data_IF_116491463882
#
_entry.id   IF_116491463882
#
_cell.length_a   1.000
_cell.length_b   1.000
_cell.length_c   1.000
_cell.angle_alpha   90.00
_cell.angle_beta   90.00
_cell.angle_gamma   90.00
#
_symmetry.space_group_name_H-M   'P 1'
#
loop_
_entity.id
_entity.type
_entity.pdbx_description
1 polymer ?
#
# COMPACT_ATOMS: atom_id res chain seq x y z
N UNK A 1 20.82 -15.33 10.26
CA UNK A 1 19.99 -14.71 11.22
C UNK A 1 19.25 -15.63 12.31
N UNK A 2 18.28 -16.35 11.57
CA UNK A 2 17.59 -17.16 12.32
C UNK A 2 17.68 -18.49 12.80
N UNK A 3 19.15 -18.94 12.70
CA UNK A 3 19.91 -19.98 13.69
C UNK A 3 20.53 -19.41 14.86
N UNK A 4 20.96 -18.37 14.54
CA UNK A 4 21.89 -17.30 15.90
C UNK A 4 20.61 -17.50 16.96
N UNK A 5 19.27 -16.71 16.82
CA UNK A 5 18.07 -16.51 17.54
C UNK A 5 17.74 -17.21 17.95
N UNK A 6 17.74 -18.74 17.34
CA UNK A 6 17.29 -19.52 18.02
C UNK A 6 18.32 -20.44 18.96
N UNK A 7 19.43 -20.21 18.34
CA UNK A 7 21.04 -20.96 19.60
C UNK A 7 21.03 -20.12 20.92
N UNK A 8 20.86 -18.79 20.47
CA UNK A 8 20.60 -17.57 21.95
C UNK A 8 19.25 -17.53 22.64
N UNK A 9 18.20 -18.01 22.18
CA UNK A 9 17.09 -17.98 22.67
C UNK A 9 17.24 -19.88 23.90
N UNK A 10 17.96 -20.81 23.04
CA UNK A 10 18.21 -22.38 23.98
C UNK A 10 19.43 -22.04 24.95
N UNK A 11 20.30 -21.14 24.65
CA UNK A 11 21.27 -20.86 25.41
C UNK A 11 20.36 -20.04 26.89
N UNK A 12 19.44 -19.35 26.93
CA UNK A 12 18.78 -18.68 27.34
C UNK A 12 17.76 -19.52 28.52
N UNK A 13 17.65 -20.75 28.03
CA UNK A 13 17.10 -22.07 28.60
C UNK A 13 15.89 -22.08 27.79
N UNK A 14 14.97 -21.40 27.16
CA UNK A 14 13.91 -21.30 26.09
C UNK A 14 13.92 -22.25 25.54
N UNK A 15 12.61 -22.60 25.48
CA UNK A 15 12.07 -24.04 24.50
C UNK A 15 11.90 -23.75 23.11
N UNK A 16 12.47 -23.14 22.44
CA UNK A 16 12.76 -23.29 20.95
C UNK A 16 12.81 -24.29 19.65
N UNK A 17 12.39 -24.11 18.41
CA UNK A 17 12.50 -24.81 17.33
C UNK A 17 13.51 -24.17 16.55
N UNK A 18 14.02 -24.57 15.31
CA UNK A 18 14.09 -23.39 14.41
C UNK A 18 13.35 -24.54 12.28
N UNK A 19 12.62 -23.62 12.42
CA UNK A 19 11.81 -24.81 11.09
C UNK A 19 12.19 -24.04 9.97
N UNK A 20 12.89 -24.82 8.96
CA UNK A 20 12.81 -24.70 7.57
C UNK A 20 12.29 -24.01 6.90
N UNK A 21 11.57 -22.53 6.66
CA UNK A 21 11.04 -22.35 5.57
C UNK A 21 10.71 -22.76 4.57
N UNK A 22 12.10 -23.41 3.99
CA UNK A 22 11.58 -24.50 2.67
C UNK A 22 10.86 -25.42 2.35
N UNK A 23 10.43 -26.03 3.56
CA UNK A 23 10.22 -27.42 4.11
C UNK A 23 8.62 -26.81 3.42
N UNK A 24 8.19 -25.74 4.32
CA UNK A 24 6.57 -25.54 4.19
C UNK A 24 6.05 -24.31 3.19
N UNK A 25 7.01 -23.48 2.96
CA UNK A 25 6.95 -22.19 2.32
C UNK A 25 7.11 -22.50 0.48
N UNK A 26 5.54 -22.29 -0.59
CA UNK A 26 5.61 -22.58 -1.67
C UNK A 26 5.06 -21.54 -2.24
N UNK A 27 5.47 -21.15 -3.85
CA UNK A 27 4.78 -20.72 -4.47
C UNK A 27 3.93 -21.44 -5.91
N UNK A 28 3.33 -21.31 -6.44
CA UNK A 28 2.57 -22.17 -7.84
C UNK A 28 3.29 -21.43 -8.71
N UNK A 29 2.92 -22.21 -10.12
CA UNK A 29 3.37 -21.74 -11.46
C UNK A 29 3.20 -20.29 -12.04
N UNK A 30 2.47 -19.69 -11.59
CA UNK A 30 2.46 -18.36 -11.43
C UNK A 30 2.98 -17.18 -10.84
N UNK A 31 4.22 -18.03 -9.39
CA UNK A 31 4.65 -17.16 -8.91
C UNK A 31 3.69 -16.63 -7.49
N UNK A 32 2.26 -17.44 -7.28
CA UNK A 32 1.50 -16.91 -6.26
C UNK A 32 1.48 -17.72 -5.15
N UNK A 33 1.57 -17.53 -3.83
CA UNK A 33 1.61 -18.41 -3.00
C UNK A 33 0.59 -19.57 -2.95
N UNK A 34 0.76 -20.62 -2.36
CA UNK A 34 0.03 -21.80 -2.28
C UNK A 34 -0.39 -22.32 -1.11
N UNK A 35 -1.58 -21.52 -0.42
CA UNK A 35 -2.32 -21.96 1.08
C UNK A 35 -2.62 -22.82 1.55
N UNK A 36 -2.94 -23.68 0.62
CA UNK A 36 -3.68 -25.11 0.96
C UNK A 36 -1.87 -25.70 1.48
N UNK A 37 -1.06 -25.98 0.57
CA UNK A 37 0.23 -26.35 0.83
C UNK A 37 0.84 -25.55 1.86
N UNK A 38 0.91 -25.04 1.46
CA UNK A 38 1.58 -23.98 3.83
C UNK A 38 1.00 -24.13 4.22
N UNK A 39 -0.54 -24.28 4.94
CA UNK A 39 -1.16 -25.13 5.91
C UNK A 39 -0.66 -26.15 6.33
N UNK A 40 -0.77 -27.39 5.22
CA UNK A 40 -0.77 -28.72 5.55
C UNK A 40 0.60 -28.85 5.75
N UNK A 41 1.81 -28.60 4.92
CA UNK A 41 3.37 -28.70 5.33
C UNK A 41 3.33 -27.64 6.75
N UNK A 42 3.17 -26.68 7.21
CA UNK A 42 3.63 -26.16 8.19
C UNK A 42 2.91 -26.56 9.44
N UNK A 43 1.81 -27.06 9.67
CA UNK A 43 1.24 -27.88 10.57
C UNK A 43 1.95 -29.13 10.70
N UNK A 44 2.38 -30.31 9.91
CA UNK A 44 2.87 -31.17 9.50
C UNK A 44 4.85 -31.15 10.50
N UNK A 45 5.37 -29.73 10.49
CA UNK A 45 6.43 -29.31 11.34
C UNK A 45 6.26 -28.95 12.47
N UNK A 46 4.58 -28.34 12.80
CA UNK A 46 4.78 -28.10 14.32
C UNK A 46 4.20 -29.04 15.07
N UNK A 47 3.65 -30.09 14.30
CA UNK A 47 3.42 -31.76 14.90
C UNK A 47 4.71 -32.28 15.39
N UNK A 48 5.50 -32.08 14.80
CA UNK A 48 7.15 -32.60 15.30
C UNK A 48 7.48 -32.39 16.64
N UNK A 49 7.01 -30.98 16.95
CA UNK A 49 8.04 -30.47 17.80
C UNK A 49 6.73 -29.91 18.84
N UNK A 50 6.17 -30.69 19.84
CA UNK A 50 4.33 -29.92 20.15
C UNK A 50 4.87 -29.78 21.72
N UNK A 51 5.45 -29.79 21.94
CA UNK A 51 6.41 -29.30 23.25
C UNK A 51 7.31 -27.98 23.24
N UNK A 52 7.25 -27.31 21.94
CA UNK A 52 8.20 -26.12 21.63
C UNK A 52 7.28 -25.16 22.36
N UNK A 53 7.96 -23.71 22.83
CA UNK A 53 7.29 -22.77 22.48
C UNK A 53 7.19 -21.75 21.69
N UNK A 54 8.43 -21.86 21.36
CA UNK A 54 8.78 -20.31 20.08
C UNK A 54 9.41 -21.41 19.02
N UNK A 55 8.32 -21.06 17.97
CA UNK A 55 9.04 -21.46 16.60
C UNK A 55 9.71 -20.32 15.93
N UNK A 56 11.22 -20.53 15.43
CA UNK A 56 11.49 -19.44 14.70
C UNK A 56 11.53 -20.46 12.85
N UNK A 57 11.26 -18.95 12.06
CA UNK A 57 11.61 -19.58 10.64
C UNK A 57 11.99 -18.03 9.80
N UNK A 58 12.53 -18.20 8.45
CA UNK A 58 12.99 -17.72 7.29
C UNK A 58 11.64 -16.69 6.86
N UNK A 59 11.60 -15.36 6.82
CA UNK A 59 10.98 -14.51 5.70
C UNK A 59 11.60 -15.03 4.46
N UNK A 60 10.52 -14.29 3.13
CA UNK A 60 11.15 -14.12 2.10
C UNK A 60 11.49 -15.20 1.03
N UNK A 61 11.92 -16.42 1.62
CA UNK A 61 12.28 -17.56 1.06
C UNK A 61 10.97 -18.66 0.74
N UNK A 62 10.88 -19.05 -0.20
CA UNK A 62 9.97 -20.13 -0.48
C UNK A 62 10.91 -21.51 -1.84
N UNK A 63 9.79 -22.24 -1.97
CA UNK A 63 9.85 -23.21 -3.10
C UNK A 63 9.05 -22.71 -4.24
N UNK A 64 9.75 -22.90 -5.57
CA UNK A 64 9.17 -22.80 -6.63
C UNK A 64 7.89 -23.92 -7.28
N UNK A 65 6.94 -23.67 -7.89
CA UNK A 65 6.11 -24.35 -8.59
C UNK A 65 7.24 -26.08 -8.90
N UNK A 66 8.51 -25.95 -9.39
CA UNK A 66 9.49 -26.80 -9.72
C UNK A 66 9.92 -27.47 -8.33
N UNK A 67 10.27 -26.70 -7.42
CA UNK A 67 10.58 -27.17 -6.04
C UNK A 67 12.24 -26.68 -5.81
N UNK A 68 12.52 -25.50 -6.68
CA UNK A 68 13.77 -24.97 -6.81
C UNK A 68 13.73 -23.83 -6.10
N UNK A 69 14.63 -23.16 -4.90
CA UNK A 69 14.43 -22.40 -4.32
C UNK A 69 14.64 -21.21 -4.83
N UNK A 70 13.48 -19.85 -3.89
CA UNK A 70 12.56 -18.96 -4.89
C UNK A 70 12.53 -18.08 -3.91
N UNK A 71 11.89 -17.02 -3.70
CA UNK A 71 11.22 -15.45 -2.83
C UNK A 71 10.03 -15.17 -3.64
N UNK A 72 9.78 -14.60 -2.19
CA UNK A 72 8.22 -13.95 -2.22
C UNK A 72 8.38 -12.61 -2.59
N UNK A 73 9.59 -12.15 -2.99
CA UNK A 73 9.72 -10.81 -3.79
C UNK A 73 9.34 -9.66 -2.59
N UNK A 74 8.93 -8.69 -3.31
CA UNK A 74 9.10 -7.23 -1.98
C UNK A 74 7.51 -7.01 -1.19
N UNK A 75 8.42 -7.02 -0.30
CA UNK A 75 7.87 -7.39 1.68
C UNK A 75 7.91 -8.81 1.94
N UNK A 76 8.70 -9.70 1.08
CA UNK A 76 8.47 -11.03 1.32
C UNK A 76 8.83 -11.52 2.83
N UNK A 77 9.11 -10.77 3.66
CA UNK A 77 9.08 -11.27 5.29
C UNK A 77 7.79 -11.08 6.22
N UNK A 78 7.44 -9.78 5.72
CA UNK A 78 5.91 -9.27 6.05
C UNK A 78 5.01 -10.55 5.62
N UNK A 79 5.41 -11.03 4.31
CA UNK A 79 3.75 -11.29 3.43
C UNK A 79 4.20 -12.74 4.03
N UNK A 80 5.85 -13.63 4.60
CA UNK A 80 5.97 -14.70 5.10
C UNK A 80 4.86 -14.83 6.56
N UNK A 81 5.05 -13.56 7.53
CA UNK A 81 4.50 -13.32 8.53
C UNK A 81 3.23 -14.05 8.30
N UNK A 82 2.22 -12.80 7.23
CA UNK A 82 0.95 -13.44 6.55
C UNK A 82 0.48 -14.41 7.07
N UNK A 83 1.62 -15.08 5.61
CA UNK A 83 0.69 -16.39 5.38
C UNK A 83 1.18 -17.67 6.33
N UNK A 84 1.59 -17.54 6.89
CA UNK A 84 1.71 -18.37 8.71
C UNK A 84 1.05 -17.67 9.54
N UNK A 85 0.96 -16.45 9.60
CA UNK A 85 -0.85 -16.13 10.22
C UNK A 85 -1.84 -16.57 9.94
N UNK A 86 -2.23 -16.45 8.53
CA UNK A 86 -3.41 -17.17 8.31
C UNK A 86 -3.49 -18.80 7.86
N UNK A 87 -2.31 -19.72 7.95
CA UNK A 87 -2.19 -21.29 7.93
C UNK A 87 -2.64 -21.46 9.35
N UNK A 88 -2.00 -20.90 10.59
CA UNK A 88 -2.17 -21.06 11.72
C UNK A 88 -3.41 -21.13 12.15
N UNK A 89 -4.14 -19.58 11.69
CA UNK A 89 -5.41 -19.09 12.06
C UNK A 89 -5.11 -18.10 13.27
N UNK A 90 -3.95 -17.48 13.31
CA UNK A 90 -3.37 -16.71 14.26
C UNK A 90 -4.66 -15.85 14.53
N UNK A 91 -4.42 -15.32 16.40
CA UNK A 91 -4.90 -14.26 16.81
C UNK A 91 -5.01 -12.67 16.09
N UNK A 92 -3.15 -12.55 15.88
CA UNK A 92 -3.05 -11.33 15.50
C UNK A 92 -1.53 -11.74 14.96
N UNK A 93 -1.31 -10.98 13.87
CA UNK A 93 -0.54 -11.08 13.26
C UNK A 93 0.90 -9.54 13.44
N UNK A 94 2.50 -9.65 14.01
CA UNK A 94 2.95 -8.90 14.69
C UNK A 94 4.17 -7.96 13.24
N UNK A 95 4.13 -7.19 13.25
CA UNK A 95 4.99 -6.59 12.35
C UNK A 95 6.17 -5.80 12.82
N UNK A 96 7.27 -5.42 13.61
CA UNK A 96 8.11 -4.55 13.97
C UNK A 96 9.14 -4.10 13.26
N UNK A 97 9.09 -2.83 13.43
CA UNK A 97 9.76 -2.06 12.50
C UNK A 97 10.28 -1.00 13.71
N UNK A 98 10.87 -0.04 12.86
CA UNK A 98 11.68 1.29 13.57
C UNK A 98 10.96 2.52 13.94
N UNK A 99 9.83 2.32 13.77
CA UNK A 99 8.77 3.76 13.68
C UNK A 99 7.66 3.02 14.75
N UNK A 100 6.67 3.98 15.26
CA UNK A 100 5.88 3.82 16.42
C UNK A 100 4.53 3.74 15.12
N UNK A 101 4.52 2.93 14.08
CA UNK A 101 3.22 2.64 13.32
C UNK A 101 3.35 3.78 12.48
N UNK A 102 1.89 3.04 11.47
CA UNK A 102 1.81 4.46 10.72
C UNK A 102 1.10 5.97 11.31
N UNK A 103 1.96 6.94 10.91
CA UNK A 103 1.88 8.28 10.94
C UNK A 103 0.26 8.99 9.88
N UNK A 104 -0.07 9.75 10.99
CA UNK A 104 -1.23 10.48 9.87
C UNK A 104 -0.37 11.71 8.96
N UNK A 105 0.43 11.89 8.89
CA UNK A 105 1.07 12.67 7.57
C UNK A 105 2.51 12.30 7.70
N UNK A 106 3.47 12.60 7.03
CA UNK A 106 4.82 12.36 6.77
C UNK A 106 5.82 13.11 8.04
N UNK A 107 6.50 12.85 9.25
CA UNK A 107 6.69 13.43 9.94
C UNK A 107 8.09 14.64 9.61
N UNK A 108 8.52 14.14 8.45
CA UNK A 108 9.39 15.14 8.16
C UNK A 108 9.10 15.77 7.29
N UNK A 109 8.00 16.24 6.87
CA UNK A 109 7.60 17.62 6.42
C UNK A 109 6.40 18.27 7.02
N UNK A 110 5.61 18.06 7.62
CA UNK A 110 4.82 18.52 8.65
C UNK A 110 5.27 18.45 10.41
N UNK A 111 4.99 19.34 10.73
CA UNK A 111 4.71 19.24 12.09
C UNK A 111 3.73 18.59 13.13
N UNK A 112 4.00 18.37 14.20
CA UNK A 112 2.80 17.59 15.07
C UNK A 112 2.05 16.27 14.10
N UNK A 113 2.62 15.74 13.63
CA UNK A 113 1.88 14.13 13.35
C UNK A 113 2.02 13.12 14.58
N UNK A 114 1.14 12.52 13.82
CA UNK A 114 0.86 11.33 15.40
C UNK A 114 0.36 10.28 14.74
N UNK A 115 1.15 8.95 15.38
CA UNK A 115 0.49 7.29 14.60
C UNK A 115 -0.85 7.58 14.68
N UNK A 116 -1.25 6.65 13.38
CA UNK A 116 -2.80 6.18 13.45
C UNK A 116 -2.75 4.80 14.19
N UNK A 117 -3.65 4.82 14.94
CA UNK A 117 -3.65 3.66 16.12
C UNK A 117 -4.64 2.97 15.82
N UNK A 118 -5.30 2.84 14.99
CA UNK A 118 -6.16 1.72 14.07
C UNK A 118 -6.73 2.52 12.45
N UNK A 119 -6.17 1.51 11.53
CA UNK A 119 -6.63 1.70 10.25
C UNK A 119 -7.28 0.61 9.69
N UNK A 120 -8.63 0.64 8.76
CA UNK A 120 -8.72 -0.60 7.81
C UNK A 120 -7.66 -1.16 6.95
N UNK A 121 -7.91 -2.62 6.35
CA UNK A 121 -6.73 -2.66 5.57
C UNK A 121 -6.77 -1.70 4.10
N UNK A 122 -7.78 -1.51 3.43
CA UNK A 122 -7.73 -0.12 2.59
C UNK A 122 -7.08 1.07 2.67
N UNK A 123 -7.24 1.05 3.86
CA UNK A 123 -6.52 2.53 3.94
C UNK A 123 -5.27 2.44 4.47
N UNK A 124 -4.78 1.25 5.09
CA UNK A 124 -3.37 1.27 5.21
C UNK A 124 -3.01 1.10 3.70
N UNK A 125 -3.38 0.15 3.05
CA UNK A 125 -3.27 -0.05 1.44
C UNK A 125 -2.55 1.39 0.71
N UNK A 126 -3.91 2.21 1.01
CA UNK A 126 -3.30 3.66 0.15
C UNK A 126 -2.80 4.39 0.80
N UNK A 127 -2.20 4.28 2.25
CA UNK A 127 -0.99 5.18 2.75
C UNK A 127 0.01 4.59 2.36
N UNK A 128 0.45 3.07 2.34
CA UNK A 128 1.34 2.69 1.71
C UNK A 128 2.05 2.54 0.70
N UNK A 129 0.78 2.92 -0.72
CA UNK A 129 1.15 3.35 -2.05
C UNK A 129 1.22 4.87 -2.36
N UNK A 130 0.86 5.70 -1.14
CA UNK A 130 0.89 7.12 -1.71
C UNK A 130 2.22 7.65 -0.38
N UNK A 131 3.09 6.97 0.42
CA UNK A 131 4.05 7.86 1.15
C UNK A 131 4.22 6.93 1.85
N UNK A 132 3.38 6.44 3.16
CA UNK A 132 3.95 5.48 4.04
C UNK A 132 4.71 4.00 3.49
N UNK A 133 5.83 4.20 3.22
CA UNK A 133 6.63 3.07 2.71
C UNK A 133 7.41 1.59 3.58
N UNK A 134 6.36 1.66 4.78
CA UNK A 134 6.37 0.46 5.78
C UNK A 134 5.91 -0.91 5.78
N UNK A 135 4.86 -1.18 4.83
CA UNK A 135 4.42 -2.30 4.17
C UNK A 135 3.76 -2.19 3.02
N UNK A 136 4.24 -3.39 2.34
CA UNK A 136 3.70 -3.26 1.10
C UNK A 136 2.18 -3.74 1.14
N UNK A 137 1.15 -3.17 0.30
CA UNK A 137 0.09 -3.92 0.06
C UNK A 137 -0.37 -5.41 0.13
N UNK A 138 0.08 -6.26 -0.91
CA UNK A 138 0.06 -7.05 -1.30
C UNK A 138 0.15 -8.35 0.31
N UNK A 139 1.28 -7.94 1.02
CA UNK A 139 1.75 -8.33 2.15
C UNK A 139 0.94 -8.63 3.11
N UNK A 140 -0.24 -7.99 3.60
CA UNK A 140 -1.34 -8.27 4.74
C UNK A 140 -2.62 -8.81 3.78
N UNK A 141 -2.58 -9.14 2.60
CA UNK A 141 -3.34 -9.62 1.53
C UNK A 141 -3.85 -10.38 2.42
N UNK A 142 -3.10 -12.02 2.87
CA UNK A 142 -3.74 -13.33 3.06
C UNK A 142 -4.30 -12.68 4.84
N UNK A 143 -3.86 -11.84 5.70
CA UNK A 143 -4.10 -11.59 6.68
C UNK A 143 -5.95 -10.88 7.09
N UNK A 144 -6.06 -9.84 5.50
CA UNK A 144 -6.73 -8.99 5.03
C UNK A 144 -8.57 -10.54 4.94
N UNK A 145 -7.98 -11.60 4.11
CA UNK A 145 -8.70 -12.78 3.58
C UNK A 145 -8.97 -13.03 5.01
N UNK A 146 -8.05 -13.73 5.58
CA UNK A 146 -8.27 -14.88 6.97
C UNK A 146 -8.90 -13.68 8.22
N UNK A 147 -9.07 -12.30 7.71
CA UNK A 147 -9.96 -11.27 9.43
C UNK A 147 -8.96 -11.70 10.54
N UNK A 148 -7.54 -11.62 10.00
CA UNK A 148 -6.48 -11.50 11.19
C UNK A 148 -6.02 -10.51 11.50
N UNK A 149 -6.08 -9.65 12.03
CA UNK A 149 -5.29 -8.14 12.42
C UNK A 149 -4.16 -7.87 12.28
N UNK A 150 -3.41 -7.06 11.81
CA UNK A 150 -1.91 -6.87 11.90
C UNK A 150 -1.76 -5.40 12.24
N UNK A 151 -0.22 -5.53 13.38
CA UNK A 151 -0.01 -4.86 14.19
C UNK A 151 1.08 -4.10 13.69
N UNK A 152 1.27 -3.00 13.49
CA UNK A 152 3.00 -2.81 12.95
C UNK A 152 3.48 -1.79 14.73
N UNK A 153 4.53 -2.63 14.67
CA UNK A 153 4.88 -2.38 16.16
C UNK A 153 6.18 -1.26 15.98
N UNK A 154 6.63 -0.37 17.02
CA UNK A 154 8.26 0.33 16.99
C UNK A 154 8.77 -1.03 18.13
N UNK A 155 10.27 -1.55 17.43
CA UNK A 155 11.63 -2.30 18.14
C UNK A 155 12.39 -1.29 19.18
N UNK A 156 12.24 -0.32 18.92
CA UNK A 156 12.85 0.50 19.92
C UNK A 156 11.84 1.20 21.07
N UNK A 157 10.77 1.18 20.59
CA UNK A 157 9.34 1.31 22.04
C UNK A 157 8.81 0.60 22.08
N UNK A 158 8.75 -0.72 22.64
CA UNK A 158 7.80 -2.19 22.38
C UNK A 158 6.69 -1.62 23.48
N UNK A 159 6.59 -0.58 24.34
CA UNK A 159 5.66 -0.53 24.65
C UNK A 159 4.31 0.49 23.84
N UNK A 160 4.91 0.95 23.08
CA UNK A 160 4.26 1.98 21.91
C UNK A 160 2.96 0.73 21.44
N UNK A 161 1.57 1.33 21.61
CA UNK A 161 0.16 0.54 21.07
C UNK A 161 0.52 0.42 19.82
N UNK A 162 1.37 1.20 18.85
CA UNK A 162 1.52 0.36 17.34
C UNK A 162 0.34 1.32 16.74
N UNK A 163 0.00 0.31 15.20
CA UNK A 163 -0.86 0.94 14.72
C UNK A 163 -1.77 -0.60 14.53
N UNK A 164 -2.85 -0.93 14.49
CA UNK A 164 -3.53 -1.94 14.24
C UNK A 164 -4.31 -1.90 12.94
N UNK A 165 -4.32 -2.74 12.30
CA UNK A 165 -4.71 -2.98 10.80
C UNK A 165 -5.66 -3.92 10.75
N UNK A 166 -7.40 -3.99 10.61
CA UNK A 166 -8.27 -4.93 10.49
C UNK A 166 -9.04 -4.55 9.58
N UNK A 167 -10.06 -5.43 9.37
CA UNK A 167 -11.12 -5.49 8.52
C UNK A 167 -12.20 -4.41 9.31
N UNK A 168 -11.84 -3.62 10.68
CA UNK A 168 -13.08 -3.14 11.12
C UNK A 168 -12.72 -1.43 11.22
N UNK A 169 -13.37 -0.61 10.41
CA UNK A 169 -13.49 0.64 10.04
C UNK A 169 -14.03 1.89 11.26
N UNK A 170 -13.35 2.43 11.62
CA UNK A 170 -14.08 3.33 12.20
C UNK A 170 -14.36 4.45 11.43
N UNK A 171 -15.74 4.71 11.75
CA UNK A 171 -17.16 5.41 10.99
C UNK A 171 -16.51 7.08 11.05
N UNK A 172 -16.71 7.65 10.12
CA UNK A 172 -16.56 9.25 10.07
C UNK A 172 -15.77 9.80 10.10
N UNK A 173 -14.74 9.19 9.94
CA UNK A 173 -13.20 10.13 10.00
C UNK A 173 -12.15 9.68 9.23
N UNK A 174 -11.41 11.00 8.73
CA UNK A 174 -10.33 11.27 8.07
C UNK A 174 -9.24 10.84 8.86
N UNK A 175 -7.94 9.92 8.41
CA UNK A 175 -7.33 9.29 9.29
C UNK A 175 -6.26 9.73 9.22
N UNK A 176 -5.41 10.08 7.85
CA UNK A 176 -4.15 10.38 7.49
C UNK A 176 -4.02 11.30 6.06
N UNK A 177 -2.86 11.83 5.77
CA UNK A 177 -2.52 12.38 4.25
C UNK A 177 -1.24 11.46 4.02
N UNK A 178 -1.05 11.55 3.26
CA UNK A 178 0.13 11.49 2.30
C UNK A 178 0.54 11.88 0.90
N UNK A 179 1.76 11.68 0.34
CA UNK A 179 2.09 12.18 -0.25
C UNK A 179 2.73 11.52 -1.34
N UNK A 180 2.79 10.96 -2.68
CA UNK A 180 3.40 10.66 -3.52
C UNK A 180 4.24 11.61 -5.15
N UNK A 181 5.59 11.68 -4.53
CA UNK A 181 6.55 12.25 -5.81
C UNK A 181 6.96 12.27 -6.70
N UNK A 182 7.29 12.36 -8.09
CA UNK A 182 7.79 12.39 -9.05
C UNK A 182 6.82 12.29 -10.23
N UNK A 183 5.78 12.17 -10.02
CA UNK A 183 4.89 12.00 -11.04
C UNK A 183 4.73 13.24 -11.90
N UNK A 184 4.02 12.49 -13.62
CA UNK A 184 3.67 13.42 -14.40
C UNK A 184 2.65 12.88 -14.90
N UNK A 185 2.04 13.96 -15.09
CA UNK A 185 0.53 14.06 -15.67
C UNK A 185 0.34 14.20 -17.29
N UNK A 186 -0.33 13.67 -17.69
CA UNK A 186 -0.71 13.37 -19.72
C UNK A 186 -1.88 13.60 -19.66
N UNK A 187 -2.31 14.78 -20.27
CA UNK A 187 -3.82 14.85 -20.74
C UNK A 187 -3.73 14.59 -21.81
N UNK A 188 -4.95 13.82 -22.58
CA UNK A 188 -5.40 13.72 -23.83
C UNK A 188 -6.39 14.27 -24.26
N UNK A 189 -6.81 15.35 -24.98
CA UNK A 189 -7.59 15.99 -25.60
C UNK A 189 -8.62 15.16 -26.67
N UNK A 190 -9.60 15.11 -27.28
CA UNK A 190 -9.92 14.71 -28.44
C UNK A 190 -11.53 14.53 -28.44
N UNK A 191 -11.85 15.31 -29.51
CA UNK A 191 -13.10 15.27 -29.66
C UNK A 191 -14.06 13.82 -29.80
N UNK A 192 -13.22 12.71 -30.54
CA UNK A 192 -13.26 11.92 -31.07
C UNK A 192 -14.12 10.63 -29.55
N UNK A 193 -13.23 11.29 -28.42
CA UNK A 193 -13.97 10.59 -27.47
C UNK A 193 -15.23 10.71 -27.46
N UNK A 194 -16.04 11.49 -27.96
CA UNK A 194 -17.76 11.84 -27.32
C UNK A 194 -18.23 10.28 -28.09
N UNK A 195 -18.80 10.22 -27.11
CA UNK A 195 -20.23 8.46 -27.92
C UNK A 195 -19.07 7.15 -28.79
N UNK A 196 -17.67 7.59 -28.41
CA UNK A 196 -16.80 7.02 -28.71
C UNK A 196 -16.31 5.30 -28.19
N UNK A 197 -16.75 3.98 -28.69
CA UNK A 197 -16.67 2.94 -28.43
C UNK A 197 -15.11 3.07 -28.17
N UNK A 198 -14.34 2.23 -27.37
CA UNK A 198 -13.06 1.85 -27.04
C UNK A 198 -12.17 2.90 -27.11
N UNK A 199 -12.26 4.20 -26.88
CA UNK A 199 -11.12 5.16 -26.77
C UNK A 199 -10.43 5.14 -25.49
N UNK A 200 -10.45 4.58 -24.28
CA UNK A 200 -10.51 4.60 -23.36
C UNK A 200 -9.36 3.30 -23.68
N UNK A 201 -9.94 2.44 -24.00
CA UNK A 201 -9.22 1.00 -24.38
C UNK A 201 -7.93 1.52 -25.01
N UNK A 202 -7.78 1.96 -26.12
CA UNK A 202 -6.83 2.30 -27.08
C UNK A 202 -5.83 3.40 -26.07
N UNK A 203 -6.34 3.74 -25.46
CA UNK A 203 -5.26 4.46 -24.56
C UNK A 203 -4.53 3.84 -23.19
N UNK A 204 -5.70 2.95 -22.74
CA UNK A 204 -4.71 1.95 -21.99
C UNK A 204 -3.66 1.14 -22.61
N UNK A 205 -3.91 0.63 -23.83
CA UNK A 205 -3.58 -0.50 -24.30
C UNK A 205 -1.64 -0.06 -24.54
N UNK A 206 -1.87 1.77 -25.17
CA UNK A 206 -0.59 1.95 -25.43
C UNK A 206 0.41 1.81 -23.85
N UNK A 207 0.06 2.44 -22.79
CA UNK A 207 0.55 2.36 -21.36
C UNK A 207 0.85 0.80 -21.17
N UNK A 208 0.05 -0.22 -21.15
CA UNK A 208 0.12 -1.73 -21.25
C UNK A 208 1.08 -2.34 -21.86
N UNK A 209 1.48 -1.58 -23.49
CA UNK A 209 2.50 -2.13 -24.56
C UNK A 209 3.97 -1.92 -23.84
N UNK A 210 4.18 -0.65 -23.32
CA UNK A 210 5.40 -0.05 -22.69
C UNK A 210 5.70 -0.53 -21.30
N UNK A 211 4.76 -1.49 -20.57
CA UNK A 211 4.64 -1.88 -19.14
C UNK A 211 4.99 -0.57 -18.53
N UNK A 212 4.04 0.70 -18.16
CA UNK A 212 4.16 1.55 -17.36
C UNK A 212 2.53 1.33 -16.59
N UNK A 213 2.59 1.95 -15.33
CA UNK A 213 1.88 1.56 -14.76
C UNK A 213 0.93 2.71 -14.58
N UNK A 214 0.08 3.37 -14.19
CA UNK A 214 -0.76 4.52 -13.99
C UNK A 214 -1.29 4.53 -12.72
N UNK A 215 -1.27 5.50 -11.83
CA UNK A 215 -1.85 5.96 -10.44
C UNK A 215 -3.56 6.18 -10.84
N UNK A 216 -3.41 7.55 -10.93
CA UNK A 216 -4.98 7.98 -11.37
C UNK A 216 -4.98 8.87 -12.75
N UNK A 217 -6.56 8.48 -12.92
CA UNK A 217 -7.22 9.12 -13.56
C UNK A 217 -8.37 9.91 -13.83
N UNK A 218 -8.86 10.80 -14.23
CA UNK A 218 -9.42 11.64 -14.48
C UNK A 218 -10.19 12.15 -16.09
N UNK A 219 -11.76 12.09 -16.04
CA UNK A 219 -12.20 12.11 -17.43
C UNK A 219 -12.79 13.91 -17.40
N UNK A 220 -13.35 14.01 -18.60
CA UNK A 220 -14.49 15.01 -19.12
C UNK A 220 -15.05 14.10 -20.08
N UNK A 221 -15.65 15.30 -20.80
CA UNK A 221 -16.52 14.53 -22.14
C UNK A 221 -15.80 14.19 -23.12
N UNK A 222 -14.48 15.18 -23.55
CA UNK A 222 -13.41 15.40 -24.52
C UNK A 222 -12.02 15.13 -24.15
N UNK A 223 -11.98 14.40 -23.01
CA UNK A 223 -10.31 14.24 -22.24
C UNK A 223 -10.20 13.25 -21.41
N UNK A 224 -9.50 12.69 -21.19
CA UNK A 224 -8.79 12.03 -19.97
C UNK A 224 -7.53 12.29 -19.53
N UNK A 225 -6.94 12.75 -18.57
CA UNK A 225 -5.91 12.55 -17.30
C UNK A 225 -5.57 11.45 -16.77
N UNK A 226 -3.81 10.91 -17.18
CA UNK A 226 -3.73 10.17 -16.71
C UNK A 226 -2.13 10.76 -15.92
N UNK A 227 -2.24 10.02 -14.46
CA UNK A 227 -0.78 10.47 -13.97
C UNK A 227 -0.13 8.61 -14.32
N UNK A 228 1.62 9.33 -14.11
CA UNK A 228 2.87 8.11 -14.52
C UNK A 228 3.61 8.17 -13.41
N UNK A 229 4.59 7.47 -12.51
CA UNK A 229 5.75 7.75 -12.11
C UNK A 229 6.75 7.34 -12.41
N UNK A 230 6.70 6.44 -13.97
CA UNK A 230 7.58 5.66 -14.47
C UNK A 230 7.78 6.45 -15.56
N UNK A 231 8.76 7.61 -16.19
CA UNK A 231 8.52 8.06 -17.47
C UNK A 231 9.63 7.07 -18.13
N UNK A 232 10.53 6.35 -18.02
CA UNK A 232 11.72 5.28 -18.89
C UNK A 232 10.99 5.42 -20.39
N UNK A 233 9.75 5.74 -20.71
CA UNK A 233 9.20 5.13 -22.16
C UNK A 233 8.12 6.32 -22.76
N UNK A 234 8.45 7.39 -21.79
CA UNK A 234 7.35 8.96 -21.98
C UNK A 234 7.56 9.16 -23.45
N UNK A 235 8.24 9.00 -24.42
CA UNK A 235 8.45 10.14 -25.28
C UNK A 235 7.54 9.09 -26.08
N UNK A 236 7.62 7.54 -26.66
CA UNK A 236 7.23 6.77 -26.97
C UNK A 236 5.63 6.78 -26.80
N UNK A 237 5.24 6.88 -25.87
CA UNK A 237 3.62 6.77 -25.47
C UNK A 237 3.58 7.66 -25.94
N UNK A 238 3.89 9.25 -25.80
CA UNK A 238 3.51 10.30 -26.25
C UNK A 238 3.48 10.35 -27.68
N UNK A 239 4.21 9.96 -28.40
CA UNK A 239 4.19 10.04 -29.90
C UNK A 239 2.71 8.63 -30.28
N UNK A 240 2.84 7.84 -29.77
CA UNK A 240 1.25 6.89 -30.05
C UNK A 240 0.43 7.55 -29.76
N UNK A 241 0.02 8.55 -28.26
CA UNK A 241 -1.22 9.17 -27.89
C UNK A 241 -1.46 10.58 -28.55
N UNK A 242 -0.51 11.02 -29.75
CA UNK A 242 -1.09 12.10 -30.10
C UNK A 242 -1.44 11.45 -31.51
N UNK A 243 -1.94 10.02 -32.03
CA UNK A 243 -2.43 9.36 -32.77
C UNK A 243 -4.07 9.61 -32.51
N UNK A 244 -4.34 10.15 -31.38
CA UNK A 244 -5.91 9.42 -30.76
C UNK A 244 -6.37 11.12 -30.34
N UNK A 245 -5.67 12.50 -29.74
CA UNK A 245 -5.37 13.26 -29.90
C UNK A 245 -4.00 14.08 -29.60
N UNK A 246 -4.96 15.87 -28.86
CA UNK A 246 -3.78 16.27 -28.75
C UNK A 246 -3.35 16.02 -27.56
N UNK A 247 -2.12 16.06 -27.08
CA UNK A 247 -1.30 15.62 -25.76
C UNK A 247 -0.83 16.69 -25.03
N UNK A 248 -0.84 16.91 -24.14
CA UNK A 248 -0.07 17.99 -23.55
C UNK A 248 0.28 17.05 -21.92
N UNK A 249 1.82 17.93 -21.56
CA UNK A 249 2.22 17.00 -20.25
C UNK A 249 3.02 18.11 -19.21
N UNK A 250 2.34 17.81 -18.52
CA UNK A 250 2.57 18.36 -16.58
C UNK A 250 3.64 17.64 -16.18
N UNK A 251 5.20 18.14 -16.12
CA UNK A 251 6.21 17.61 -15.30
C UNK A 251 5.97 18.16 -13.52
N UNK A 252 6.57 17.19 -13.09
CA UNK A 252 7.15 17.73 -11.44
C UNK A 252 5.66 17.94 -10.59
N UNK A 253 5.09 17.01 -10.42
CA UNK A 253 3.73 16.92 -10.38
C UNK A 253 4.38 16.06 -8.51
N UNK A 254 2.56 16.02 -7.81
CA UNK A 254 2.76 15.36 -6.62
C UNK A 254 1.33 14.86 -6.50
N UNK A 255 1.14 13.58 -5.95
CA UNK A 255 -0.47 13.02 -5.48
C UNK A 255 -0.58 13.23 -4.22
N UNK A 256 -1.23 14.22 -4.12
CA UNK A 256 -1.50 13.85 -2.29
C UNK A 256 -2.83 13.13 -1.86
N UNK A 257 -2.77 12.18 -1.39
CA UNK A 257 -3.86 11.50 -0.80
C UNK A 257 -4.51 11.54 0.29
N UNK A 258 -5.50 11.74 0.43
CA UNK A 258 -6.13 12.17 2.21
C UNK A 258 -7.38 10.55 2.05
N UNK A 259 -6.72 9.90 3.20
CA UNK A 259 -7.40 8.60 3.33
C UNK A 259 -7.85 8.82 5.10
N UNK A 260 -9.14 7.70 4.76
CA UNK A 260 -9.95 7.37 6.06
C UNK A 260 -11.70 6.92 5.21
N UNK A 261 -12.76 7.18 6.45
CA UNK A 261 -13.91 6.64 5.83
C UNK A 261 -14.75 7.79 5.00
N UNK A 262 -14.40 7.62 3.25
CA UNK A 262 -15.11 8.41 2.68
C UNK A 262 -16.29 7.65 1.87
N UNK A 263 -16.94 6.73 2.60
CA UNK A 263 -18.28 7.06 1.92
C UNK A 263 -19.13 7.40 1.82
N UNK A 264 -19.89 7.23 0.62
CA UNK A 264 -20.97 8.65 -0.01
C UNK A 264 -21.83 9.26 1.24
N UNK A 265 -22.04 8.29 2.11
CA UNK A 265 -22.94 8.28 2.96
C UNK A 265 -22.13 9.86 4.11
N UNK A 266 -21.06 9.54 4.28
CA UNK A 266 -20.20 10.59 4.94
C UNK A 266 -19.84 11.98 4.43
N UNK A 267 -21.21 12.85 4.96
CA UNK A 267 -21.40 14.66 4.03
C UNK A 267 -20.31 15.04 4.60
N UNK A 268 -19.46 15.60 3.14
CA UNK A 268 -18.82 17.06 4.10
C UNK A 268 -17.13 16.80 3.89
N UNK A 269 -16.84 15.46 3.72
CA UNK A 269 -14.93 15.34 4.10
C UNK A 269 -14.30 15.93 2.82
N UNK A 270 -15.02 15.28 1.88
CA UNK A 270 -14.42 16.00 0.35
C UNK A 270 -14.43 17.56 0.84
N UNK A 271 -15.56 18.10 0.77
CA UNK A 271 -15.92 19.98 1.00
C UNK A 271 -14.51 20.08 1.99
N UNK A 272 -14.34 19.72 3.08
CA UNK A 272 -12.86 20.11 4.25
C UNK A 272 -12.00 20.17 3.23
N UNK A 273 -11.63 18.55 2.78
CA UNK A 273 -10.46 18.39 1.98
C UNK A 273 -9.88 19.36 0.69
N UNK A 274 -11.00 19.64 -0.15
CA UNK A 274 -11.37 20.81 -1.13
C UNK A 274 -11.12 22.64 -0.62
N UNK A 275 -11.95 22.63 0.83
CA UNK A 275 -11.66 23.40 1.23
C UNK A 275 -9.73 23.94 1.94
N UNK A 276 -9.66 23.19 2.38
CA UNK A 276 -8.25 22.98 3.06
C UNK A 276 -6.96 23.09 1.89
N UNK A 277 -7.60 22.74 0.46
CA UNK A 277 -6.26 22.55 -1.02
C UNK A 277 -6.92 24.70 -1.45
N UNK A 278 -7.83 25.01 -0.98
CA UNK A 278 -8.24 26.31 -1.45
C UNK A 278 -7.70 27.44 -1.99
N UNK A 279 -6.24 27.71 -1.53
CA UNK A 279 -4.81 28.48 -1.71
C UNK A 279 -4.13 27.84 -2.43
N UNK A 280 -4.59 26.61 -2.96
CA UNK A 280 -3.68 25.78 -3.78
C UNK A 280 -4.16 25.40 -4.73
N UNK A 281 -3.37 25.31 -6.05
CA UNK A 281 -3.75 25.61 -7.50
C UNK A 281 -3.98 23.80 -7.65
N UNK A 282 -4.74 23.67 -7.96
CA UNK A 282 -5.32 21.88 -8.19
C UNK A 282 -5.36 21.52 -9.03
N UNK A 283 -4.75 20.54 -10.18
CA UNK A 283 -4.48 20.24 -11.15
C UNK A 283 -5.66 18.98 -11.50
N UNK A 284 -5.59 17.95 -10.99
CA UNK A 284 -6.49 17.01 -10.88
C UNK A 284 -7.49 16.66 -9.58
N UNK A 285 -8.53 15.67 -9.53
CA UNK A 285 -9.17 15.74 -8.46
C UNK A 285 -10.15 14.00 -8.88
N UNK A 286 -9.02 13.20 -8.30
CA UNK A 286 -9.77 11.80 -8.17
C UNK A 286 -10.49 11.28 -6.69
N UNK A 287 -11.87 10.93 -7.00
CA UNK A 287 -12.60 10.73 -5.83
C UNK A 287 -13.39 9.93 -6.33
N UNK A 288 -14.22 8.40 -5.92
CA UNK A 288 -15.38 7.96 -5.95
C UNK A 288 -14.92 6.47 -6.67
N UNK A 289 -13.77 6.41 -6.82
CA UNK A 289 -12.71 4.78 -7.50
C UNK A 289 -12.69 4.34 -5.92
N UNK A 290 -12.64 4.46 -4.74
CA UNK A 290 -12.27 3.43 -2.86
C UNK A 290 -12.89 4.55 -2.30
N UNK A 291 -13.75 4.03 -1.32
CA UNK A 291 -14.48 4.79 -0.01
C UNK A 291 -13.15 4.56 0.84
N UNK A 292 -12.50 4.88 0.58
CA UNK A 292 -11.37 5.32 1.36
C UNK A 292 -10.22 6.08 1.43
N UNK A 293 -10.22 6.72 0.39
CA UNK A 293 -9.54 8.36 -0.08
C UNK A 293 -9.96 8.97 -1.19
N UNK A 294 -9.36 10.29 -1.29
CA UNK A 294 -9.33 11.52 -1.66
C UNK A 294 -8.16 11.98 -2.77
N UNK A 295 -7.83 11.85 -3.79
CA UNK A 295 -6.60 12.48 -4.32
C UNK A 295 -6.76 13.54 -5.30
N UNK A 296 -5.86 14.18 -4.57
CA UNK A 296 -5.31 15.76 -5.65
C UNK A 296 -4.06 15.60 -6.16
N UNK A 297 -3.81 16.07 -7.82
CA UNK A 297 -2.49 16.37 -8.03
C UNK A 297 -2.25 17.83 -8.06
N UNK A 298 -0.95 18.39 -7.20
CA UNK A 298 -0.42 19.52 -7.99
C UNK A 298 0.93 19.62 -7.79
N UNK A 299 1.32 20.71 -8.14
CA UNK A 299 2.66 20.70 -8.25
C UNK A 299 3.71 20.38 -7.54
N UNK A 300 4.37 20.05 -7.36
CA UNK A 300 5.55 19.11 -6.11
C UNK A 300 6.00 20.85 -5.56
N UNK A 301 6.86 21.84 -6.18
CA UNK A 301 6.46 23.12 -5.35
C UNK A 301 5.56 23.66 -4.46
N UNK A 302 4.62 23.06 -4.33
CA UNK A 302 3.41 23.52 -3.57
C UNK A 302 3.24 22.41 -2.88
N UNK A 303 3.35 21.20 -2.11
CA UNK A 303 3.68 20.22 -1.59
C UNK A 303 3.71 20.43 -0.35
N UNK A 304 4.40 21.13 0.28
CA UNK A 304 4.63 21.36 1.90
C UNK A 304 3.15 21.91 2.37
N UNK A 305 3.31 22.81 1.99
CA UNK A 305 1.88 24.15 1.77
C UNK A 305 0.73 23.21 1.87
N UNK A 306 0.78 22.21 0.77
CA UNK A 306 -0.63 21.16 0.67
C UNK A 306 -0.59 20.06 2.11
N UNK A 307 0.24 19.39 2.28
CA UNK A 307 0.57 18.69 3.58
C UNK A 307 0.22 19.10 4.66
N UNK A 308 0.60 20.35 5.01
CA UNK A 308 0.50 21.34 6.29
C UNK A 308 -0.91 22.12 6.28
N UNK A 309 -1.39 22.65 5.33
CA UNK A 309 -2.68 23.06 5.43
C UNK A 309 -3.97 21.82 5.37
N UNK A 310 -3.65 20.60 4.92
CA UNK A 310 -4.36 19.09 4.63
C UNK A 310 -4.28 18.91 6.75
N UNK A 311 -3.30 19.08 6.85
CA UNK A 311 -3.23 18.62 8.65
C UNK A 311 -3.25 19.48 9.30
N UNK A 312 -4.02 20.71 9.07
CA UNK A 312 -4.25 22.05 10.30
C UNK A 312 -5.54 21.33 10.24
N UNK A 313 -6.44 21.76 8.82
CA UNK A 313 -7.98 21.45 9.17
C UNK A 313 -8.19 20.85 9.62
N UNK A 314 -7.69 19.33 9.24
CA UNK A 314 -8.29 17.49 9.20
C UNK A 314 -8.14 17.21 10.74
N UNK A 315 -6.61 17.40 11.06
CA UNK A 315 -6.21 17.20 12.31
C UNK A 315 -6.49 17.99 13.23
N UNK A 316 -6.11 19.13 13.41
CA UNK A 316 -5.66 19.92 14.15
C UNK A 316 -5.96 21.38 14.32
N UNK A 317 -7.69 21.22 13.91
CA UNK A 317 -9.05 21.93 14.17
C UNK A 317 -8.54 23.27 13.81
N UNK A 318 -7.92 24.18 13.06
CA UNK A 318 -7.68 25.66 12.96
C UNK A 318 -8.41 26.10 11.96
#
# INVERSE_FOLDING_TARGET
STAMVNFYLQECGVKSVLLPALEFMRTDKNAEPDPVYIKDKLRAQLDLYPDTEIYITQGFICRNAYGEIDNLQRGGSDYTASLIGAAVNASEIQIWTDIDGMHNNDPRIVDKTAPVRQLHFEEAAELAYFGAKILHPTCIQPAKYANIPVRLLNTMDPEAPGTLISNDTEKGKIKAVAAKDNITAIKIKSSRMLLAHGFLRKVFEIFESYQTSIDMICTSEVGVSVTIDNTKHLNEILDDLKKYGTVTVDKEMCIICVVGDLEWENVGFEAKALDAMRDIPVRMISFGGSNYNISFLIRECDKKVALQSLSDMLFNGK
#
